data_IF_653612608449
#
_entry.id   IF_653612608449
#
_cell.length_a   1.000
_cell.length_b   1.000
_cell.length_c   1.000
_cell.angle_alpha   90.00
_cell.angle_beta   90.00
_cell.angle_gamma   90.00
#
_symmetry.space_group_name_H-M   'P 1'
#
loop_
_entity.id
_entity.type
_entity.pdbx_description
1 polymer ?
#
# COMPACT_ATOMS: atom_id res chain seq x y z
N UNK A 1 -11.44 13.87 12.54
CA UNK A 1 -12.11 13.66 11.66
C UNK A 1 -12.50 12.56 10.78
N UNK A 2 -13.49 12.09 10.80
CA UNK A 2 -14.01 10.68 10.52
C UNK A 2 -14.82 11.06 8.88
N UNK A 3 -14.07 10.23 7.67
CA UNK A 3 -14.64 10.44 6.84
C UNK A 3 -15.28 9.03 5.98
N UNK A 4 -16.83 9.09 6.28
CA UNK A 4 -17.44 8.30 5.82
C UNK A 4 -17.29 7.89 4.97
N UNK A 5 -17.54 8.72 4.13
CA UNK A 5 -18.09 8.45 2.07
C UNK A 5 -17.51 9.75 1.40
N UNK A 6 -17.15 9.13 0.73
CA UNK A 6 -16.17 10.60 -0.29
C UNK A 6 -16.13 10.23 -1.61
N UNK A 7 -16.48 10.86 -2.71
CA UNK A 7 -16.57 10.36 -3.79
C UNK A 7 -14.41 11.60 -4.40
N UNK A 8 -14.19 12.82 -3.69
CA UNK A 8 -12.99 13.04 -4.57
C UNK A 8 -12.45 13.57 -2.45
N UNK A 9 -11.54 13.26 -2.14
CA UNK A 9 -11.02 14.22 -0.59
C UNK A 9 -9.55 14.34 -1.11
N UNK A 10 -9.00 15.69 -0.93
CA UNK A 10 -7.98 16.30 -0.83
C UNK A 10 -7.62 16.94 0.32
N UNK A 11 -6.20 16.39 0.93
CA UNK A 11 -5.99 16.59 2.18
C UNK A 11 -4.58 17.09 2.44
N UNK A 12 -4.44 18.45 2.78
CA UNK A 12 -2.72 18.71 2.56
C UNK A 12 -2.20 18.29 3.60
N UNK A 13 -2.66 18.68 5.05
CA UNK A 13 -2.32 17.99 6.08
C UNK A 13 -3.36 17.64 6.61
N UNK A 14 -2.61 16.38 7.77
CA UNK A 14 -3.59 15.75 8.59
C UNK A 14 -3.07 14.81 9.71
N UNK A 15 -3.94 15.04 10.82
CA UNK A 15 -3.28 13.85 12.05
C UNK A 15 -4.55 13.54 12.04
N UNK A 16 -4.49 11.73 12.25
CA UNK A 16 -5.31 10.61 12.18
C UNK A 16 -6.69 11.14 11.09
N UNK A 17 -6.69 10.36 9.86
CA UNK A 17 -7.61 10.75 8.88
C UNK A 17 -8.47 9.20 8.21
N UNK A 18 -9.13 8.99 9.42
CA UNK A 18 -9.67 7.42 9.22
C UNK A 18 -10.62 7.69 7.80
N UNK A 19 -10.49 6.73 6.53
CA UNK A 19 -11.81 6.83 5.79
C UNK A 19 -11.63 5.32 5.39
N UNK A 20 -13.30 5.44 5.62
CA UNK A 20 -14.17 4.31 5.37
C UNK A 20 -14.14 3.74 3.87
N UNK A 21 -15.05 4.67 3.44
CA UNK A 21 -14.99 4.35 1.76
C UNK A 21 -14.72 6.10 0.65
N UNK A 22 -13.54 6.15 -0.21
CA UNK A 22 -13.27 6.78 -0.78
C UNK A 22 -12.94 6.18 -2.77
N UNK A 23 -14.01 6.70 -3.42
CA UNK A 23 -13.41 6.66 -5.17
C UNK A 23 -12.06 7.40 -5.17
N UNK A 24 -11.70 8.44 -4.51
CA UNK A 24 -10.35 9.10 -5.35
C UNK A 24 -10.13 9.86 -3.56
N UNK A 25 -9.15 9.33 -2.94
CA UNK A 25 -7.94 10.05 -1.80
C UNK A 25 -6.94 10.50 -2.14
N UNK A 26 -6.56 11.70 -2.24
CA UNK A 26 -5.15 12.35 -2.39
C UNK A 26 -5.00 13.22 -0.81
N UNK A 27 -3.36 12.26 -0.38
CA UNK A 27 -2.65 13.20 1.14
C UNK A 27 -1.66 13.58 0.49
N UNK A 28 -1.09 14.55 0.90
CA UNK A 28 0.02 15.09 0.91
C UNK A 28 1.11 14.81 2.29
N UNK A 29 0.39 14.93 3.19
CA UNK A 29 1.12 14.60 4.76
C UNK A 29 -0.15 14.27 5.57
N UNK A 30 0.30 12.78 5.76
CA UNK A 30 -0.76 12.54 6.98
C UNK A 30 0.24 11.64 8.51
N UNK A 31 0.09 11.95 9.31
CA UNK A 31 0.86 10.62 10.62
C UNK A 31 -0.10 9.70 10.75
N UNK A 32 -0.73 9.50 10.15
CA UNK A 32 -2.07 8.12 10.11
C UNK A 32 -2.93 8.33 8.96
N UNK A 33 -3.43 7.51 7.89
CA UNK A 33 -4.24 7.09 7.51
C UNK A 33 -4.95 5.85 7.02
N UNK A 34 -5.51 5.25 8.28
CA UNK A 34 -6.48 4.14 7.93
C UNK A 34 -7.62 3.73 6.41
N UNK A 35 -7.48 3.44 6.04
CA UNK A 35 -8.65 3.15 4.60
C UNK A 35 -9.36 1.99 4.79
N UNK A 36 -10.14 1.82 5.37
CA UNK A 36 -10.94 0.60 4.83
C UNK A 36 -11.12 0.30 3.08
N UNK A 37 -12.11 1.15 2.33
CA UNK A 37 -12.03 0.96 1.14
C UNK A 37 -11.70 1.79 0.09
N UNK A 38 -10.91 2.27 -0.73
CA UNK A 38 -10.47 2.93 -1.48
C UNK A 38 -10.60 2.26 -3.06
N UNK A 39 -10.77 2.84 -4.60
CA UNK A 39 -10.65 2.71 -5.90
C UNK A 39 -9.50 3.42 -6.28
N UNK A 40 -9.11 4.40 -5.22
CA UNK A 40 -7.84 5.39 -5.75
C UNK A 40 -7.54 6.19 -4.57
N UNK A 41 -6.26 5.49 -3.86
CA UNK A 41 -5.56 6.03 -2.61
C UNK A 41 -4.07 6.86 -3.47
N UNK A 42 -4.15 7.74 -2.79
CA UNK A 42 -2.53 8.61 -3.00
C UNK A 42 -2.14 9.10 -2.21
N UNK A 43 -1.25 8.94 -1.71
CA UNK A 43 -0.21 9.58 -0.12
C UNK A 43 1.09 10.09 -0.88
N UNK A 44 1.75 11.25 -0.55
CA UNK A 44 2.66 11.62 -1.11
C UNK A 44 3.85 11.45 0.44
N UNK A 45 3.23 11.66 1.35
CA UNK A 45 4.09 11.30 2.80
C UNK A 45 3.23 10.61 4.35
N UNK A 46 3.42 9.59 4.47
CA UNK A 46 2.72 9.27 5.55
C UNK A 46 3.44 8.23 6.34
N UNK A 47 3.46 8.46 8.40
CA UNK A 47 3.79 7.75 9.01
C UNK A 47 3.42 6.59 9.19
N UNK A 48 2.04 6.48 8.78
CA UNK A 48 1.23 4.90 9.28
C UNK A 48 -0.08 5.17 8.05
N UNK A 49 -0.08 3.94 7.03
CA UNK A 49 -1.13 3.80 5.74
C UNK A 49 -1.78 2.26 6.16
N UNK A 50 -2.58 2.16 6.85
CA UNK A 50 -3.27 1.04 6.46
C UNK A 50 -4.08 1.38 5.66
N UNK A 51 -4.06 0.05 5.10
CA UNK A 51 -5.09 -0.31 3.78
C UNK A 51 -5.88 -1.41 3.86
N UNK A 52 -7.12 -1.46 4.26
CA UNK A 52 -7.33 -2.65 4.06
C UNK A 52 -7.82 -3.57 2.43
N UNK A 53 -8.53 -2.48 1.89
CA UNK A 53 -8.88 -2.77 0.45
C UNK A 53 -8.61 -1.39 -0.56
N UNK A 54 -7.82 -1.90 -1.69
CA UNK A 54 -7.82 -0.65 -2.44
C UNK A 54 -7.47 -1.39 -3.84
N UNK A 55 -8.69 -0.83 -4.77
CA UNK A 55 -8.47 -0.77 -6.24
C UNK A 55 -6.91 -0.40 -6.80
N UNK A 56 -6.53 0.72 -6.17
CA UNK A 56 -5.29 1.36 -6.86
C UNK A 56 -4.66 2.53 -5.57
N UNK A 57 -3.46 1.77 -5.00
CA UNK A 57 -2.23 2.60 -4.05
C UNK A 57 -1.60 3.05 -4.77
N UNK A 58 -1.34 4.29 -4.29
CA UNK A 58 0.11 4.56 -4.89
C UNK A 58 0.66 5.67 -2.96
N UNK A 59 1.83 5.37 -2.67
CA UNK A 59 2.76 5.55 -1.80
C UNK A 59 4.05 6.02 -2.11
N UNK A 60 4.35 7.40 -2.35
CA UNK A 60 5.81 7.94 -2.79
C UNK A 60 6.44 7.64 -1.29
N UNK A 61 6.03 8.11 -0.28
CA UNK A 61 7.01 7.73 1.10
C UNK A 61 6.43 7.20 2.28
N UNK A 62 6.44 6.09 2.71
CA UNK A 62 5.88 5.21 3.74
C UNK A 62 6.59 4.72 5.11
N UNK A 63 5.82 5.23 6.38
CA UNK A 63 7.55 4.98 7.76
C UNK A 63 6.43 3.40 7.87
N UNK A 64 5.00 2.77 7.28
CA UNK A 64 4.20 1.84 7.58
C UNK A 64 3.38 1.72 6.66
N UNK A 65 3.35 0.80 5.38
CA UNK A 65 2.36 0.65 4.84
C UNK A 65 1.46 -0.96 4.56
N UNK A 66 0.56 -1.49 5.40
CA UNK A 66 0.16 -2.37 5.65
C UNK A 66 -1.23 -2.60 4.91
N UNK A 67 -1.04 -3.27 3.99
CA UNK A 67 -2.13 -3.83 2.81
C UNK A 67 -2.70 -5.19 2.92
N UNK A 68 -4.15 -4.82 2.88
CA UNK A 68 -4.47 -6.50 3.18
C UNK A 68 -4.57 -7.00 2.09
N UNK A 69 -5.44 -6.34 1.10
CA UNK A 69 -5.79 -6.58 -0.55
C UNK A 69 -5.57 -5.52 -1.38
N UNK A 70 -5.27 -5.30 -2.20
CA UNK A 70 -5.26 -4.62 -3.51
C UNK A 70 -4.79 -5.32 -4.89
N UNK A 71 -5.42 -4.22 -5.93
CA UNK A 71 -5.25 -4.83 -7.17
C UNK A 71 -3.95 -4.53 -7.87
N UNK A 72 -3.62 -2.89 -7.39
CA UNK A 72 -2.42 -2.56 -7.73
C UNK A 72 -1.97 -1.23 -6.56
N UNK A 73 -0.75 -2.18 -6.42
CA UNK A 73 0.29 -1.50 -4.94
C UNK A 73 1.35 -0.60 -5.55
N UNK A 74 1.40 0.40 -5.66
CA UNK A 74 2.95 1.57 -5.86
C UNK A 74 3.57 1.98 -5.15
N UNK A 75 4.59 2.18 -4.42
CA UNK A 75 5.23 2.16 -3.63
C UNK A 75 6.67 2.74 -3.75
N UNK A 76 7.06 3.84 -3.78
CA UNK A 76 8.31 4.22 -3.82
C UNK A 76 9.24 4.27 -3.04
N UNK A 77 9.02 4.44 -1.40
CA UNK A 77 9.93 4.16 -0.50
C UNK A 77 9.17 3.59 0.85
N UNK A 78 9.72 2.90 1.49
CA UNK A 78 8.71 2.77 2.94
C UNK A 78 9.80 1.85 3.68
N UNK A 79 9.43 1.88 4.97
CA UNK A 79 10.60 1.14 5.74
C UNK A 79 9.58 0.13 5.72
N UNK A 80 8.28 -0.25 6.24
CA UNK A 80 8.03 -1.56 6.30
C UNK A 80 6.95 -1.09 5.70
N UNK A 81 6.49 -2.75 4.03
CA UNK A 81 5.52 -2.54 3.54
C UNK A 81 4.94 -4.45 3.43
N UNK A 82 3.95 -4.55 4.55
CA UNK A 82 3.19 -5.64 4.76
C UNK A 82 2.25 -6.07 3.51
N UNK A 83 2.16 -6.79 3.03
CA UNK A 83 1.28 -7.09 1.97
C UNK A 83 0.56 -8.39 1.79
N UNK A 84 -0.59 -9.10 2.19
CA UNK A 84 -1.52 -10.36 2.19
C UNK A 84 -1.57 -10.57 1.42
N UNK A 85 -2.49 -9.80 0.14
CA UNK A 85 -2.75 -10.17 -0.80
C UNK A 85 -2.85 -8.65 -1.96
N UNK A 86 -2.01 -9.08 -3.46
CA UNK A 86 -1.86 -7.47 -4.23
C UNK A 86 -2.25 -8.82 -5.91
N UNK A 87 -2.83 -8.09 -7.31
CA UNK A 87 -2.35 -8.70 -7.97
C UNK A 87 -0.89 -8.13 -8.38
N UNK A 88 -0.55 -6.90 -8.49
CA UNK A 88 0.18 -5.83 -8.90
C UNK A 88 0.90 -5.34 -7.64
N UNK A 89 2.21 -5.83 -7.36
CA UNK A 89 2.61 -4.73 -6.16
C UNK A 89 4.34 -4.36 -7.02
N UNK A 90 4.45 -3.19 -6.71
CA UNK A 90 5.23 -2.69 -7.74
C UNK A 90 6.19 -1.95 -6.01
N UNK A 91 7.25 -2.17 -5.71
CA UNK A 91 8.13 -1.44 -4.71
C UNK A 91 9.56 -0.99 -5.64
N UNK A 92 10.08 0.44 -5.13
CA UNK A 92 11.28 1.12 -5.37
C UNK A 92 11.91 0.77 -4.26
N UNK A 93 12.02 0.70 -3.01
CA UNK A 93 12.73 0.77 -1.93
C UNK A 93 12.12 0.03 -0.96
N UNK A 94 12.37 -0.87 -0.05
CA UNK A 94 12.02 -1.27 1.19
C UNK A 94 13.20 -1.77 2.12
N UNK A 95 12.96 -1.11 3.02
CA UNK A 95 13.85 -2.19 4.11
C UNK A 95 13.20 -3.31 4.92
N UNK A 96 11.85 -3.51 4.63
CA UNK A 96 11.62 -5.01 4.84
C UNK A 96 9.77 -5.21 4.17
N UNK A 97 9.76 -5.70 3.13
CA UNK A 97 8.64 -6.21 2.12
C UNK A 97 8.33 -7.77 2.51
N UNK A 98 7.49 -7.98 3.46
CA UNK A 98 6.61 -9.07 3.76
C UNK A 98 5.53 -9.30 2.95
N UNK A 99 5.72 -9.93 1.76
CA UNK A 99 4.48 -10.51 0.86
C UNK A 99 3.70 -12.03 0.73
N UNK A 100 2.46 -11.47 1.48
CA UNK A 100 1.70 -13.41 1.57
C UNK A 100 1.45 -14.25 0.15
N UNK A 101 0.70 -12.93 -0.99
CA UNK A 101 0.24 -13.50 -1.96
C UNK A 101 0.90 -12.17 -2.84
N UNK A 102 1.35 -12.82 -4.16
CA UNK A 102 1.23 -11.86 -5.50
C UNK A 102 1.34 -12.26 -6.67
N UNK A 103 0.42 -11.93 -7.69
CA UNK A 103 0.41 -12.29 -9.07
C UNK A 103 1.13 -11.62 -9.83
N UNK A 104 2.54 -10.82 -9.36
CA UNK A 104 3.37 -9.65 -9.81
C UNK A 104 3.94 -8.92 -8.62
N UNK A 105 4.96 -9.28 -8.66
CA UNK A 105 6.14 -8.57 -7.39
C UNK A 105 6.69 -7.88 -8.45
N UNK A 106 7.10 -6.93 -8.19
CA UNK A 106 8.21 -6.25 -8.66
C UNK A 106 8.94 -5.18 -7.23
N UNK A 107 10.28 -5.03 -7.03
CA UNK A 107 10.74 -4.77 -6.20
C UNK A 107 12.60 -4.56 -6.94
N UNK A 108 12.85 -3.35 -6.64
CA UNK A 108 14.30 -3.11 -7.15
C UNK A 108 15.25 -2.99 -6.37
N UNK A 109 14.87 -2.69 -4.91
CA UNK A 109 15.65 -2.81 -3.71
C UNK A 109 14.79 -3.10 -2.70
N UNK A 110 15.58 -4.16 -1.71
CA UNK A 110 15.03 -4.43 -0.51
C UNK A 110 16.02 -4.79 0.54
N UNK A 111 16.04 -4.95 1.50
CA UNK A 111 16.77 -5.52 3.04
C UNK A 111 16.52 -6.54 3.60
N UNK A 112 15.03 -6.87 3.29
CA UNK A 112 14.17 -8.14 3.46
C UNK A 112 13.34 -8.46 2.96
N UNK A 113 12.94 -9.63 1.97
CA UNK A 113 11.68 -10.02 1.37
C UNK A 113 11.12 -11.08 1.49
N UNK A 114 10.35 -11.63 2.29
CA UNK A 114 10.00 -12.75 2.62
C UNK A 114 8.56 -12.96 2.28
N UNK A 115 8.43 -13.77 1.45
CA UNK A 115 7.19 -13.64 0.06
C UNK A 115 7.12 -15.16 0.12
N UNK A 116 5.76 -15.41 0.28
CA UNK A 116 5.13 -17.09 0.29
C UNK A 116 4.49 -17.33 -0.43
N UNK A 117 4.14 -16.87 -1.55
CA UNK A 117 3.72 -17.15 -3.10
C UNK A 117 3.96 -16.31 -3.65
N UNK A 118 4.59 -16.21 -4.73
CA UNK A 118 4.51 -15.13 -5.79
C UNK A 118 4.12 -16.03 -7.66
N UNK A 119 3.41 -15.04 -8.13
CA UNK A 119 3.47 -15.92 -9.49
C UNK A 119 4.22 -14.91 -10.38
N UNK A 120 5.50 -15.08 -10.93
CA UNK A 120 6.17 -14.33 -11.64
C UNK A 120 6.18 -14.52 -13.18
N UNK A 121 5.55 -13.67 -13.57
CA UNK A 121 5.50 -14.55 -15.98
C UNK A 121 4.96 -15.91 -15.28
N UNK A 122 3.71 -16.01 -15.14
CA UNK A 122 2.81 -17.97 -15.19
C UNK A 122 3.78 -18.85 -14.69
N UNK A 123 4.35 -18.22 -13.53
CA UNK A 123 5.51 -19.27 -12.74
C UNK A 123 5.09 -18.97 -11.22
N UNK A 124 4.28 -19.62 -10.43
CA UNK A 124 3.89 -19.63 -9.28
C UNK A 124 5.15 -20.30 -8.70
N UNK A 125 5.65 -19.30 -7.63
CA UNK A 125 6.86 -19.90 -6.78
C UNK A 125 6.65 -19.84 -5.32
N UNK A 126 6.91 -21.17 -4.63
CA UNK A 126 7.22 -20.48 -2.96
C UNK A 126 8.32 -19.71 -2.76
N UNK A 127 8.44 -18.24 -2.49
CA UNK A 127 9.61 -17.80 -2.45
C UNK A 127 9.99 -17.86 -0.62
N UNK A 128 10.30 -19.05 -0.29
CA UNK A 128 10.86 -19.33 1.21
C UNK A 128 12.33 -19.04 1.18
N UNK A 129 12.69 -17.52 1.33
CA UNK A 129 14.03 -17.46 2.52
C UNK A 129 13.46 -16.21 2.50
#
# INVERSE_FOLDING_TARGET
MLCYYFQGLQCWWSTGLPCWWSRGLQCWWSTGLPCWWSRGLQCWWSTGLPCWWSRGLQCWWSTGLPCWWSRGLQCWWSTGLPCWWSRGLQCWWSTGLPCWWSRGLQCWWSTGLPCWWTCCRGRCCWCGC
#
